data_IF_806393072089
#
_entry.id   IF_806393072089
#
_cell.length_a   1.000
_cell.length_b   1.000
_cell.length_c   1.000
_cell.angle_alpha   90.00
_cell.angle_beta   90.00
_cell.angle_gamma   90.00
#
_symmetry.space_group_name_H-M   'P 1'
#
loop_
_entity.id
_entity.type
_entity.pdbx_description
1 polymer ?
#
# COMPACT_ATOMS: atom_id res chain seq x y z
N UNK A 1 12.09 -60.17 -18.43
CA UNK A 1 12.64 -59.66 -17.61
C UNK A 1 13.57 -58.40 -18.06
N UNK A 2 13.61 -58.41 -19.38
CA UNK A 2 14.14 -56.65 -19.72
C UNK A 2 13.16 -55.65 -19.52
N UNK A 3 11.99 -56.22 -20.14
CA UNK A 3 10.43 -55.34 -20.29
C UNK A 3 9.96 -54.88 -19.00
N UNK A 4 10.60 -55.62 -17.73
CA UNK A 4 9.72 -55.30 -16.97
C UNK A 4 10.92 -54.28 -15.66
N UNK A 5 11.96 -54.51 -16.22
CA UNK A 5 13.41 -53.97 -15.18
C UNK A 5 12.75 -52.21 -15.86
N UNK A 6 12.98 -51.90 -17.23
CA UNK A 6 12.30 -50.67 -18.03
C UNK A 6 11.61 -50.14 -17.61
N UNK A 7 10.15 -50.74 -17.46
CA UNK A 7 8.76 -50.43 -16.87
C UNK A 7 9.03 -49.79 -15.02
N UNK A 8 9.87 -50.68 -14.53
CA UNK A 8 9.88 -50.32 -12.91
C UNK A 8 11.26 -48.99 -12.75
N UNK A 9 11.98 -49.05 -13.90
CA UNK A 9 13.27 -47.73 -14.06
C UNK A 9 12.52 -46.52 -14.84
N UNK A 10 11.04 -46.47 -15.64
CA UNK A 10 10.07 -45.61 -15.71
C UNK A 10 9.66 -45.06 -14.75
N UNK A 11 8.83 -46.15 -14.02
CA UNK A 11 7.72 -45.53 -12.80
C UNK A 11 9.03 -45.10 -11.57
N UNK A 12 10.00 -45.09 -11.46
CA UNK A 12 10.77 -44.84 -10.64
C UNK A 12 11.11 -43.63 -10.80
N UNK A 13 11.67 -43.25 -12.41
CA UNK A 13 11.94 -41.75 -12.89
C UNK A 13 10.80 -40.65 -12.70
N UNK A 14 9.12 -41.21 -12.88
CA UNK A 14 8.09 -40.64 -12.84
C UNK A 14 7.83 -40.11 -11.25
N UNK A 15 8.40 -40.92 -10.33
CA UNK A 15 8.12 -40.89 -8.85
C UNK A 15 8.84 -39.87 -8.11
N UNK A 16 10.01 -39.05 -8.75
CA UNK A 16 11.03 -38.82 -8.46
C UNK A 16 10.56 -37.11 -8.90
N UNK A 17 9.94 -37.01 -9.92
CA UNK A 17 9.49 -35.79 -11.08
C UNK A 17 8.20 -35.32 -10.81
N UNK A 18 7.36 -35.95 -9.58
CA UNK A 18 6.42 -35.50 -9.39
C UNK A 18 5.83 -34.47 -7.69
N UNK A 19 6.95 -34.31 -7.36
CA UNK A 19 6.81 -33.35 -6.26
C UNK A 19 7.19 -31.62 -6.36
N UNK A 20 6.07 -31.60 -5.91
CA UNK A 20 5.65 -29.52 -6.22
C UNK A 20 6.07 -29.45 -4.56
N UNK A 21 7.63 -29.69 -4.36
CA UNK A 21 8.46 -29.14 -3.24
C UNK A 21 7.57 -27.64 -3.29
N UNK A 22 7.56 -26.98 -1.55
CA UNK A 22 7.59 -25.61 -1.49
C UNK A 22 9.38 -25.30 -1.37
N UNK A 23 9.45 -24.59 -2.39
CA UNK A 23 10.67 -23.61 -2.67
C UNK A 23 11.16 -22.29 -1.76
N UNK A 24 12.06 -22.41 -1.22
CA UNK A 24 12.26 -21.14 -0.82
C UNK A 24 13.28 -20.15 -1.50
N UNK A 25 12.41 -18.83 -2.17
CA UNK A 25 12.96 -18.67 -3.36
C UNK A 25 14.02 -17.26 -2.38
N UNK A 26 13.99 -16.98 -1.25
CA UNK A 26 14.03 -15.74 -0.48
C UNK A 26 13.55 -15.19 0.87
N UNK A 27 14.12 -14.64 1.64
CA UNK A 27 13.39 -13.84 2.70
C UNK A 27 13.72 -12.49 2.47
N UNK A 28 12.77 -11.84 3.38
CA UNK A 28 13.06 -10.00 4.02
C UNK A 28 12.84 -9.90 5.55
N UNK A 29 13.36 -8.74 5.95
CA UNK A 29 13.12 -8.97 7.46
C UNK A 29 12.37 -7.65 7.75
N UNK A 30 11.02 -8.04 6.95
CA UNK A 30 10.13 -7.19 6.88
C UNK A 30 8.80 -7.75 6.22
N UNK A 31 7.32 -7.40 6.58
CA UNK A 31 6.51 -7.94 5.95
C UNK A 31 6.35 -7.37 4.58
N UNK A 32 5.91 -7.73 3.37
CA UNK A 32 5.78 -7.10 2.33
C UNK A 32 4.42 -7.83 1.95
N UNK A 33 3.50 -6.57 1.44
CA UNK A 33 2.36 -6.41 0.76
C UNK A 33 2.29 -6.75 -0.60
N UNK A 34 1.29 -7.91 -1.00
CA UNK A 34 1.53 -7.50 -2.83
C UNK A 34 0.64 -6.24 -3.07
N UNK A 35 0.54 -6.12 -4.44
CA UNK A 35 0.09 -4.85 -5.07
C UNK A 35 -0.12 -4.98 -6.09
N UNK A 36 -1.20 -4.75 -6.95
CA UNK A 36 -1.44 -4.88 -8.52
C UNK A 36 -1.85 -3.35 -9.33
N UNK A 37 -0.37 -3.60 -10.00
CA UNK A 37 -0.78 -2.44 -11.42
C UNK A 37 -1.68 -2.60 -12.04
N UNK A 38 -1.82 -1.52 -12.89
CA UNK A 38 -2.82 -2.16 -14.06
C UNK A 38 -2.24 -2.93 -15.11
N UNK A 39 -2.81 -3.59 -15.97
CA UNK A 39 -2.75 -4.94 -16.88
C UNK A 39 -2.33 -6.52 -16.09
N UNK A 40 -2.49 -6.02 -14.36
CA UNK A 40 -2.68 -7.31 -13.70
C UNK A 40 -1.31 -7.54 -13.44
N UNK A 41 -0.22 -6.69 -13.06
CA UNK A 41 0.99 -6.68 -13.21
C UNK A 41 1.08 -6.90 -11.46
N UNK A 42 1.79 -7.54 -10.81
CA UNK A 42 1.75 -7.62 -9.45
C UNK A 42 3.31 -7.47 -9.04
N UNK A 43 3.46 -6.29 -7.99
CA UNK A 43 4.68 -6.43 -6.90
C UNK A 43 4.57 -6.51 -5.62
N UNK A 44 5.79 -6.67 -5.42
CA UNK A 44 6.07 -6.73 -3.56
C UNK A 44 6.39 -5.23 -2.93
N UNK A 45 5.22 -4.82 -2.31
CA UNK A 45 5.27 -3.55 -1.55
C UNK A 45 6.06 -3.93 0.10
N UNK A 46 7.38 -3.46 0.42
CA UNK A 46 7.40 -3.34 2.02
C UNK A 46 7.43 -1.71 2.23
N UNK A 47 6.96 -1.42 3.92
CA UNK A 47 6.97 0.10 3.87
C UNK A 47 8.57 -0.01 4.84
N UNK A 48 8.89 0.84 5.00
CA UNK A 48 10.48 1.14 6.29
C UNK A 48 9.74 2.14 7.08
N UNK A 49 9.23 1.86 8.26
CA UNK A 49 8.52 3.04 8.78
C UNK A 49 9.46 3.78 9.53
N UNK A 50 10.22 4.07 9.87
CA UNK A 50 11.30 4.50 10.36
C UNK A 50 11.92 5.61 9.74
N UNK A 51 12.12 5.45 8.51
CA UNK A 51 12.69 6.11 6.97
C UNK A 51 11.33 6.59 6.02
N UNK A 52 9.90 6.76 6.58
CA UNK A 52 9.04 7.22 5.75
C UNK A 52 9.34 6.35 4.46
N UNK A 53 9.61 5.65 4.55
CA UNK A 53 9.78 5.00 2.92
C UNK A 53 9.06 3.45 2.47
N UNK A 54 8.72 3.62 1.24
CA UNK A 54 8.40 2.42 0.66
C UNK A 54 9.43 1.91 -0.17
N UNK A 55 9.67 0.63 -0.29
CA UNK A 55 10.81 -0.13 -1.61
C UNK A 55 9.58 -1.21 -1.88
N UNK A 56 9.43 -0.67 -3.66
CA UNK A 56 8.84 -1.88 -4.69
C UNK A 56 9.56 -2.90 -5.00
N UNK A 57 9.22 -4.08 -5.00
CA UNK A 57 9.89 -4.90 -5.91
C UNK A 57 8.89 -5.71 -6.67
N UNK A 58 9.69 -6.30 -8.06
CA UNK A 58 9.23 -7.66 -8.58
C UNK A 58 9.07 -8.43 -7.34
N UNK A 59 8.22 -9.52 -8.41
CA UNK A 59 8.15 -10.88 -8.05
C UNK A 59 9.64 -11.70 -7.49
N UNK A 60 10.39 -11.35 -8.25
CA UNK A 60 11.57 -12.17 -8.46
C UNK A 60 13.09 -11.14 -7.36
N UNK A 61 12.20 -10.89 -6.80
CA UNK A 61 13.04 -9.79 -5.52
C UNK A 61 13.52 -8.95 -5.79
N UNK A 62 14.14 -8.52 -6.97
CA UNK A 62 14.55 -7.16 -7.68
C UNK A 62 13.98 -5.54 -7.07
N UNK A 63 14.75 -4.81 -6.36
CA UNK A 63 14.09 -3.56 -6.61
C UNK A 63 13.58 -2.93 -7.84
N UNK A 64 12.65 -2.27 -7.47
CA UNK A 64 11.99 -1.86 -8.84
C UNK A 64 11.73 -0.05 -8.62
N UNK A 65 11.33 0.46 -7.65
CA UNK A 65 11.22 1.43 -6.88
C UNK A 65 11.34 1.82 -5.58
N UNK A 66 12.08 2.56 -5.22
CA UNK A 66 12.25 3.28 -3.68
C UNK A 66 11.80 4.51 -3.49
N UNK A 67 10.86 4.67 -3.03
CA UNK A 67 9.46 5.62 -2.79
C UNK A 67 9.69 6.65 -1.46
N UNK A 68 10.12 7.71 -1.13
CA UNK A 68 10.56 8.65 -0.23
C UNK A 68 8.74 8.96 0.36
N UNK A 69 8.63 8.92 1.31
CA UNK A 69 6.68 9.82 1.23
C UNK A 69 6.96 11.05 2.16
N UNK A 70 5.71 11.66 1.57
CA UNK A 70 5.84 12.84 2.79
C UNK A 70 5.22 13.21 3.21
N UNK A 71 5.86 12.12 4.23
CA UNK A 71 4.91 12.05 6.04
C UNK A 71 4.85 13.23 6.77
N UNK A 72 3.85 14.28 6.81
CA UNK A 72 4.48 15.44 7.76
C UNK A 72 5.35 15.17 9.16
N UNK A 73 5.26 16.06 9.55
CA UNK A 73 5.85 16.35 10.69
C UNK A 73 4.96 16.06 12.10
N UNK A 74 6.00 15.14 13.03
CA UNK A 74 4.84 14.55 14.32
C UNK A 74 3.56 13.59 13.57
N UNK A 75 4.01 13.41 12.78
CA UNK A 75 2.68 11.93 11.97
C UNK A 75 3.39 10.74 12.04
N UNK A 76 2.70 9.86 12.24
CA UNK A 76 3.47 8.81 11.92
C UNK A 76 2.31 7.47 10.52
N UNK A 77 3.42 7.03 9.88
CA UNK A 77 2.84 6.34 8.81
C UNK A 77 2.25 4.96 9.22
N UNK A 78 0.57 5.52 8.60
CA UNK A 78 -0.62 4.03 9.05
C UNK A 78 -0.39 2.87 8.29
N UNK A 79 -0.98 3.12 7.02
CA UNK A 79 -1.16 2.56 5.73
C UNK A 79 -0.95 2.95 4.25
N UNK A 80 -0.24 2.16 3.77
CA UNK A 80 -0.07 2.59 2.28
C UNK A 80 -1.55 1.61 1.44
N UNK A 81 -2.13 3.06 1.28
CA UNK A 81 -3.72 2.01 0.59
C UNK A 81 -3.74 1.85 -0.44
N UNK A 82 -3.19 2.67 -1.53
CA UNK A 82 -2.79 2.30 -2.68
C UNK A 82 -1.53 2.67 -3.65
N UNK A 83 -1.87 2.15 -4.75
CA UNK A 83 -0.07 2.39 -5.33
C UNK A 83 -0.87 2.22 -6.95
N UNK A 84 -0.17 2.87 -7.82
CA UNK A 84 -0.88 2.97 -9.41
C UNK A 84 0.27 3.66 -10.20
N UNK A 85 -0.07 3.34 -11.44
CA UNK A 85 0.74 4.02 -12.10
C UNK A 85 -0.70 4.60 -13.60
N UNK A 86 -0.46 5.59 -13.74
CA UNK A 86 -1.78 6.67 -14.84
C UNK A 86 -2.95 6.18 -14.05
N UNK A 87 -3.27 5.90 -12.67
CA UNK A 87 -4.30 6.09 -12.40
C UNK A 87 -5.55 7.77 -11.72
N UNK A 88 -3.91 8.23 -11.16
CA UNK A 88 -5.18 9.40 -10.78
C UNK A 88 -4.23 10.67 -11.59
N UNK A 89 -2.94 10.72 -12.61
CA UNK A 89 -2.85 11.27 -13.11
C UNK A 89 -2.64 10.26 -14.86
N UNK A 90 -2.18 11.25 -15.73
CA UNK A 90 -2.10 10.85 -17.48
C UNK A 90 -0.42 10.54 -17.31
N UNK A 91 0.75 10.93 -16.58
CA UNK A 91 2.12 10.55 -16.32
C UNK A 91 2.60 9.10 -16.39
N UNK A 92 3.53 8.69 -16.47
CA UNK A 92 3.91 7.74 -15.89
C UNK A 92 4.63 7.36 -14.40
N UNK A 93 4.56 8.48 -13.46
CA UNK A 93 5.09 7.81 -12.48
C UNK A 93 4.39 7.17 -11.62
N UNK A 94 5.01 6.68 -10.50
CA UNK A 94 3.87 5.85 -9.68
C UNK A 94 3.47 6.88 -8.69
N UNK A 95 1.86 6.78 -8.50
CA UNK A 95 1.20 6.99 -7.73
C UNK A 95 0.73 6.64 -6.32
N UNK A 96 0.60 7.28 -5.25
CA UNK A 96 0.64 6.35 -3.58
C UNK A 96 -0.25 7.33 -3.01
N UNK A 97 -1.40 6.38 -2.93
CA UNK A 97 -2.18 6.86 -1.39
C UNK A 97 -1.78 6.50 0.17
N UNK A 98 -1.41 7.00 0.84
CA UNK A 98 -1.73 6.85 1.95
C UNK A 98 -2.27 7.24 3.10
N UNK A 99 -2.14 6.61 4.22
CA UNK A 99 -2.37 7.39 5.76
C UNK A 99 -1.16 7.88 6.70
N UNK A 100 -1.23 8.61 7.43
CA UNK A 100 -0.60 8.75 8.32
C UNK A 100 -1.69 9.67 9.58
N UNK A 101 -1.27 9.40 11.18
CA UNK A 101 -1.98 9.91 12.12
C UNK A 101 -1.19 10.44 13.03
N UNK A 102 -1.52 11.74 13.32
CA UNK A 102 -1.09 12.53 14.46
C UNK A 102 -1.73 12.10 15.70
N UNK A 103 -0.90 12.61 17.33
CA UNK A 103 -2.13 12.95 18.27
C UNK A 103 -1.46 14.04 18.64
N UNK A 104 -2.61 15.01 19.18
CA UNK A 104 -2.73 16.25 19.85
C UNK A 104 -2.81 16.20 21.53
N UNK A 105 -1.91 16.60 22.35
CA UNK A 105 -2.43 16.70 23.42
C UNK A 105 -2.49 17.95 23.42
N UNK A 106 -3.94 18.13 24.23
CA UNK A 106 -4.62 19.32 25.03
C UNK A 106 -3.81 19.76 25.94
N UNK A 107 -3.63 21.46 25.49
CA UNK A 107 -2.83 22.14 26.90
C UNK A 107 -3.21 22.75 28.22
N UNK A 108 -4.27 22.44 28.24
CA UNK A 108 -5.25 22.46 29.49
C UNK A 108 -5.39 21.34 30.72
N UNK A 109 -4.61 20.46 30.73
CA UNK A 109 -4.55 19.02 31.55
C UNK A 109 -4.00 19.00 32.47
N UNK A 110 -3.43 19.53 33.68
CA UNK A 110 -2.82 19.20 34.03
C UNK A 110 -2.73 17.97 35.18
N UNK A 111 -2.68 16.55 34.25
CA UNK A 111 -3.33 15.82 35.19
C UNK A 111 -2.25 14.67 34.28
N UNK A 112 -1.38 13.60 34.85
CA UNK A 112 -0.16 12.60 34.51
C UNK A 112 -1.10 11.69 33.91
N UNK A 113 -0.24 10.82 33.03
CA UNK A 113 -1.35 9.24 32.77
C UNK A 113 -2.44 9.12 31.78
N UNK A 114 -2.13 9.12 30.47
CA UNK A 114 -2.79 8.78 29.02
C UNK A 114 -3.55 9.54 28.55
N UNK A 115 -3.04 11.00 28.71
CA UNK A 115 -3.75 12.27 27.99
C UNK A 115 -3.71 12.54 26.61
N UNK A 116 -4.14 11.65 25.38
CA UNK A 116 -4.00 11.70 23.92
C UNK A 116 -5.80 12.55 23.94
N UNK A 117 -5.70 13.49 23.16
CA UNK A 117 -7.10 14.37 23.33
C UNK A 117 -7.67 14.52 22.13
N UNK A 118 -6.62 13.89 20.79
CA UNK A 118 -7.30 13.77 19.68
C UNK A 118 -6.49 13.39 18.00
N UNK A 119 -7.19 12.70 18.08
CA UNK A 119 -6.41 11.55 16.89
C UNK A 119 -6.35 12.49 15.42
N UNK A 120 -5.71 12.53 14.66
CA UNK A 120 -5.89 13.08 13.39
C UNK A 120 -5.31 12.14 12.23
N UNK A 121 -6.25 11.41 12.04
CA UNK A 121 -6.23 10.80 10.15
C UNK A 121 -5.80 12.02 9.49
N UNK A 122 -4.57 11.77 8.53
CA UNK A 122 -4.59 12.36 6.93
C UNK A 122 -4.22 11.20 5.61
N UNK A 123 -5.18 11.71 4.69
CA UNK A 123 -5.41 10.85 3.68
C UNK A 123 -4.13 11.43 2.85
N UNK A 124 -2.84 11.26 2.46
CA UNK A 124 -1.89 11.80 1.60
C UNK A 124 -1.93 10.74 0.48
N UNK A 125 -1.41 12.03 -0.77
CA UNK A 125 -1.29 11.52 -2.48
C UNK A 125 -0.41 12.34 -2.66
N UNK A 126 0.28 11.25 -3.28
CA UNK A 126 2.15 11.97 -3.79
C UNK A 126 2.59 11.03 -4.84
N UNK A 127 3.47 12.01 -5.48
CA UNK A 127 4.10 10.58 -6.64
C UNK A 127 5.17 9.88 -6.53
N UNK A 128 5.84 9.49 -7.42
CA UNK A 128 7.24 8.63 -6.87
C UNK A 128 8.26 9.52 -6.65
N UNK A 129 8.36 10.91 -6.87
CA UNK A 129 9.32 11.77 -6.68
C UNK A 129 9.37 12.63 -5.45
N UNK A 130 7.99 11.79 -4.53
CA UNK A 130 7.61 12.68 -3.38
C UNK A 130 6.71 13.97 -3.51
N UNK A 131 6.90 14.18 -4.37
CA UNK A 131 5.71 15.72 -4.23
C UNK A 131 4.24 15.26 -4.00
N UNK A 132 4.04 15.86 -3.37
CA UNK A 132 2.41 15.91 -2.58
C UNK A 132 1.44 16.52 -3.52
N UNK A 133 0.61 15.10 -4.31
CA UNK A 133 -0.39 15.98 -5.08
C UNK A 133 -1.82 16.25 -4.00
N UNK A 134 -1.86 15.60 -2.91
CA UNK A 134 -3.26 16.30 -2.56
C UNK A 134 -2.77 15.48 -0.45
N UNK A 135 -3.07 16.96 0.17
CA UNK A 135 -3.28 16.17 1.21
C UNK A 135 -4.78 16.45 2.31
N UNK A 136 -5.30 15.52 2.88
CA UNK A 136 -6.94 15.86 3.39
C UNK A 136 -6.58 15.00 4.83
N UNK A 137 -6.45 16.31 5.17
CA UNK A 137 -6.85 15.87 7.41
C UNK A 137 -8.20 15.66 7.43
N UNK A 138 -8.11 14.89 8.48
CA UNK A 138 -9.56 13.90 9.21
C UNK A 138 -10.17 13.26 8.13
N UNK A 139 -9.01 12.62 7.43
CA UNK A 139 -9.59 11.24 6.52
C UNK A 139 -8.85 10.11 6.24
N UNK A 140 -9.43 8.81 6.17
CA UNK A 140 -8.56 7.45 6.08
C UNK A 140 -8.86 6.64 4.75
N UNK A 141 -10.25 7.47 5.03
CA UNK A 141 -11.13 6.56 3.54
C UNK A 141 -11.22 6.65 2.14
N UNK A 142 -10.94 5.88 1.17
CA UNK A 142 -11.27 6.86 -0.13
C UNK A 142 -11.90 5.78 -1.26
N UNK A 143 -12.35 6.16 -2.11
CA UNK A 143 -12.72 5.43 -3.49
C UNK A 143 -12.60 5.72 -4.77
N UNK A 144 -11.79 5.17 -5.87
CA UNK A 144 -11.56 5.63 -6.99
C UNK A 144 -13.12 4.87 -8.26
N UNK A 145 -13.70 5.50 -8.66
CA UNK A 145 -14.73 5.38 -9.22
C UNK A 145 -14.73 5.96 -10.97
N UNK A 146 -14.58 4.70 -11.63
CA UNK A 146 -14.55 5.06 -13.11
C UNK A 146 -16.30 4.54 -13.72
N UNK A 147 -16.67 5.66 -14.58
CA UNK A 147 -17.41 5.16 -15.52
C UNK A 147 -17.66 6.40 -16.61
N UNK A 148 -18.31 5.88 -17.96
CA UNK A 148 -18.68 6.59 -18.57
C UNK A 148 -17.34 7.05 -19.11
N UNK A 149 -15.82 6.46 -19.03
CA UNK A 149 -15.09 7.46 -19.29
C UNK A 149 -13.85 8.59 -18.30
N UNK A 150 -14.64 8.69 -17.23
CA UNK A 150 -14.44 9.71 -16.32
C UNK A 150 -13.86 8.92 -15.09
N UNK A 151 -13.17 9.58 -14.51
CA UNK A 151 -12.56 8.50 -12.89
C UNK A 151 -12.62 9.75 -11.92
N UNK A 152 -13.42 9.75 -10.71
CA UNK A 152 -13.24 10.28 -9.54
C UNK A 152 -12.59 9.54 -8.40
N UNK A 153 -12.26 10.78 -7.38
CA UNK A 153 -11.49 9.91 -6.23
C UNK A 153 -12.44 10.54 -5.49
N UNK A 154 -12.78 9.48 -4.57
CA UNK A 154 -13.94 10.21 -3.72
C UNK A 154 -13.06 9.69 -2.19
N UNK A 155 -12.82 11.30 -1.35
CA UNK A 155 -12.35 11.37 -0.22
C UNK A 155 -13.39 11.24 0.96
N UNK A 156 -13.00 10.39 1.65
CA UNK A 156 -14.31 10.06 2.87
C UNK A 156 -14.10 11.29 4.33
N UNK A 157 -14.15 12.40 4.89
CA UNK A 157 -13.87 12.85 5.91
C UNK A 157 -14.80 13.16 7.29
N UNK A 158 -13.93 13.38 8.29
CA UNK A 158 -14.89 12.93 9.24
C UNK A 158 -14.68 14.68 9.67
N UNK A 159 -15.46 14.94 10.64
CA UNK A 159 -15.71 15.94 11.46
C UNK A 159 -15.61 15.75 13.22
N UNK A 160 -14.57 16.65 13.38
CA UNK A 160 -14.38 16.53 15.38
C UNK A 160 -13.46 15.00 15.46
N UNK A 161 -14.01 14.86 16.51
CA UNK A 161 -13.04 14.12 17.13
C UNK A 161 -13.52 12.41 17.02
N UNK A 162 -14.54 12.32 16.66
CA UNK A 162 -15.27 10.90 16.70
C UNK A 162 -15.43 10.56 15.17
N UNK A 163 -15.00 9.49 14.69
CA UNK A 163 -14.81 8.24 13.52
C UNK A 163 -15.68 8.47 12.90
N UNK A 164 -17.17 8.08 13.97
CA UNK A 164 -18.58 7.47 13.40
C UNK A 164 -19.45 8.46 12.65
N UNK A 165 -19.08 9.38 12.50
CA UNK A 165 -19.82 10.99 11.92
C UNK A 165 -19.01 10.91 10.71
N UNK A 166 -19.48 10.28 9.64
CA UNK A 166 -18.94 11.07 7.83
C UNK A 166 -19.88 11.97 7.58
N UNK A 167 -19.15 12.88 7.71
CA UNK A 167 -19.79 14.37 7.64
C UNK A 167 -19.31 14.98 6.29
N UNK A 168 -18.44 14.48 5.13
CA UNK A 168 -18.61 15.32 4.23
C UNK A 168 -17.75 13.97 3.36
N UNK A 169 -17.89 13.91 1.62
CA UNK A 169 -17.21 13.69 0.63
C UNK A 169 -16.63 14.51 0.36
N UNK A 170 -15.77 14.61 -0.43
CA UNK A 170 -15.05 15.69 -1.30
C UNK A 170 -14.05 14.07 -2.79
N UNK A 171 -15.12 15.28 -3.78
CA UNK A 171 -15.07 14.36 -4.85
C UNK A 171 -13.70 15.01 -5.68
N UNK A 172 -13.03 14.35 -6.17
CA UNK A 172 -11.81 15.19 -6.77
C UNK A 172 -12.02 14.60 -8.25
N UNK A 173 -11.69 15.31 -9.85
CA UNK A 173 -11.55 14.73 -10.96
C UNK A 173 -10.20 14.14 -11.11
N UNK A 174 -9.95 12.81 -11.28
CA UNK A 174 -9.01 12.36 -11.62
C UNK A 174 -8.26 11.78 -13.05
N UNK A 175 -7.12 11.86 -13.66
CA UNK A 175 -7.26 11.22 -15.23
C UNK A 175 -8.48 11.36 -16.28
N UNK A 176 -8.42 12.95 -16.34
CA UNK A 176 -8.57 12.96 -17.73
C UNK A 176 -7.67 12.73 -18.81
#
# INVERSE_FOLDING_TARGET
>A
MKKLIFTISLLVIVSIAGFSQLKLEGSHNANLKTIMLKKGVVKYLMKIPNENQIVIYNLDHTVWKMISLSVPKNHKLDEIKHVSVNTLNKDQFVEIIYTCYAYEIKDDIEVAEFGYTKFIPTLNVINELGEVLLKIEHSSEFKIVEANGSKKLLVYQYKGDDFTAQNKTLIYNIGN
#
